data_IF_027459159902
#
_entry.id   IF_027459159902
#
_cell.length_a   1.000
_cell.length_b   1.000
_cell.length_c   1.000
_cell.angle_alpha   90.00
_cell.angle_beta   90.00
_cell.angle_gamma   90.00
#
_symmetry.space_group_name_H-M   'P 1'
#
loop_
_entity.id
_entity.type
_entity.pdbx_description
1 polymer ?
2 non-polymer ?
3 non-polymer ?
4 water ?
#
# COMPACT_ATOMS: atom_id res chain seq x y z
N UNK A 1 23.50 -15.45 -5.77
CA UNK A 1 23.56 -16.76 -5.12
C UNK A 1 22.26 -17.12 -4.45
N UNK A 2 21.74 -16.14 -3.72
CA UNK A 2 20.63 -16.36 -2.82
C UNK A 2 19.95 -15.03 -2.53
N UNK A 3 18.63 -15.04 -2.59
CA UNK A 3 17.84 -13.83 -2.42
C UNK A 3 16.87 -14.03 -1.25
N UNK A 4 16.78 -13.04 -0.38
CA UNK A 4 15.76 -13.06 0.67
C UNK A 4 14.78 -11.91 0.47
N UNK A 5 13.50 -12.22 0.45
CA UNK A 5 12.47 -11.19 0.48
C UNK A 5 12.02 -11.02 1.92
N UNK A 6 12.06 -9.79 2.41
CA UNK A 6 11.59 -9.50 3.77
C UNK A 6 10.33 -8.66 3.66
N UNK A 7 9.24 -9.14 4.29
CA UNK A 7 7.96 -8.42 4.26
C UNK A 7 7.27 -8.53 5.60
N UNK A 8 6.28 -7.66 5.81
CA UNK A 8 5.54 -7.69 7.05
C UNK A 8 4.03 -7.46 6.98
N UNK A 9 3.57 -6.74 5.95
CA UNK A 9 2.22 -6.14 5.98
C UNK A 9 1.42 -6.40 4.72
N UNK A 10 0.10 -6.24 4.83
CA UNK A 10 -0.81 -6.35 3.69
C UNK A 10 -0.33 -5.74 2.36
N UNK A 11 -0.03 -4.43 2.33
CA UNK A 11 0.37 -3.85 1.02
C UNK A 11 1.65 -4.43 0.45
N UNK A 12 2.59 -4.82 1.31
CA UNK A 12 3.84 -5.43 0.86
C UNK A 12 3.58 -6.75 0.19
N UNK A 13 2.68 -7.55 0.76
CA UNK A 13 2.41 -8.87 0.21
C UNK A 13 1.86 -8.72 -1.20
N UNK A 14 0.93 -7.79 -1.37
CA UNK A 14 0.31 -7.56 -2.66
C UNK A 14 1.34 -7.06 -3.67
N UNK A 15 2.14 -6.08 -3.28
CA UNK A 15 3.09 -5.48 -4.21
C UNK A 15 4.32 -6.34 -4.50
N UNK A 16 4.60 -7.31 -3.63
CA UNK A 16 5.67 -8.27 -3.88
C UNK A 16 5.19 -9.47 -4.68
N UNK A 17 3.88 -9.69 -4.75
CA UNK A 17 3.36 -10.84 -5.48
C UNK A 17 3.84 -10.94 -6.96
N UNK A 18 3.93 -9.82 -7.68
CA UNK A 18 4.45 -9.96 -9.06
C UNK A 18 5.93 -10.31 -9.11
N UNK A 19 6.68 -9.91 -8.09
CA UNK A 19 8.10 -10.29 -8.02
C UNK A 19 8.24 -11.78 -7.72
N UNK A 20 7.41 -12.27 -6.80
CA UNK A 20 7.34 -13.70 -6.52
C UNK A 20 6.94 -14.49 -7.77
N UNK A 21 5.94 -14.02 -8.52
CA UNK A 21 5.54 -14.69 -9.77
C UNK A 21 6.72 -14.80 -10.73
N UNK A 22 7.50 -13.73 -10.82
CA UNK A 22 8.66 -13.72 -11.71
C UNK A 22 9.77 -14.64 -11.21
N UNK A 23 10.06 -14.61 -9.90
CA UNK A 23 11.07 -15.48 -9.31
C UNK A 23 10.76 -16.96 -9.51
N UNK A 24 9.47 -17.32 -9.50
CA UNK A 24 9.05 -18.70 -9.69
C UNK A 24 9.41 -19.25 -11.06
N UNK A 25 9.65 -18.36 -12.02
CA UNK A 25 9.99 -18.79 -13.38
C UNK A 25 11.50 -18.86 -13.58
N UNK A 26 12.27 -18.74 -12.50
CA UNK A 26 13.72 -18.76 -12.58
C UNK A 26 14.33 -19.88 -11.76
N UNK A 27 15.65 -20.02 -11.87
CA UNK A 27 16.41 -20.97 -11.05
C UNK A 27 16.98 -20.32 -9.79
N UNK A 28 16.52 -19.13 -9.46
CA UNK A 28 17.07 -18.40 -8.31
C UNK A 28 16.67 -19.09 -7.01
N UNK A 29 17.62 -19.19 -6.09
CA UNK A 29 17.37 -19.66 -4.74
C UNK A 29 16.85 -18.49 -3.90
N UNK A 30 15.56 -18.54 -3.56
CA UNK A 30 14.95 -17.44 -2.83
C UNK A 30 13.94 -17.94 -1.81
N UNK A 31 13.72 -17.14 -0.77
CA UNK A 31 12.71 -17.45 0.23
C UNK A 31 12.22 -16.16 0.86
N UNK A 32 11.17 -16.27 1.65
CA UNK A 32 10.53 -15.13 2.29
C UNK A 32 10.78 -15.19 3.78
N UNK A 33 11.20 -14.04 4.33
CA UNK A 33 11.23 -13.80 5.75
C UNK A 33 10.07 -12.88 6.08
N UNK A 34 9.13 -13.37 6.89
CA UNK A 34 7.96 -12.60 7.29
C UNK A 34 8.18 -12.10 8.72
N UNK A 35 8.11 -10.79 8.94
CA UNK A 35 8.24 -10.27 10.30
C UNK A 35 6.95 -10.48 11.10
N UNK A 36 5.87 -10.77 10.39
CA UNK A 36 4.55 -10.89 10.99
C UNK A 36 4.16 -9.62 11.71
N UNK A 37 4.58 -8.48 11.14
CA UNK A 37 4.10 -7.18 11.58
C UNK A 37 2.57 -7.18 11.54
N UNK A 38 2.03 -7.67 10.42
CA UNK A 38 0.61 -7.98 10.31
C UNK A 38 0.41 -9.47 10.52
N UNK A 39 -0.67 -9.83 11.22
CA UNK A 39 -0.88 -11.20 11.70
C UNK A 39 -2.34 -11.61 11.65
N UNK A 40 -3.26 -10.65 11.72
CA UNK A 40 -4.67 -10.97 11.61
C UNK A 40 -4.90 -11.63 10.25
N UNK A 41 -5.74 -12.67 10.21
CA UNK A 41 -5.91 -13.44 8.98
C UNK A 41 -6.33 -12.60 7.77
N UNK A 42 -7.24 -11.67 8.00
CA UNK A 42 -7.69 -10.77 6.92
C UNK A 42 -6.70 -9.66 6.53
N UNK A 43 -5.54 -9.61 7.21
CA UNK A 43 -4.47 -8.68 6.87
C UNK A 43 -3.26 -9.38 6.28
N UNK A 44 -3.29 -10.70 6.23
CA UNK A 44 -2.08 -11.47 5.98
C UNK A 44 -2.33 -12.80 5.27
N UNK A 45 -2.83 -13.78 6.02
CA UNK A 45 -3.11 -15.12 5.50
C UNK A 45 -3.95 -15.08 4.21
N UNK A 46 -4.97 -14.22 4.17
CA UNK A 46 -5.84 -14.18 3.01
C UNK A 46 -5.10 -13.81 1.74
N UNK A 47 -4.04 -13.02 1.87
CA UNK A 47 -3.29 -12.60 0.69
C UNK A 47 -2.35 -13.68 0.20
N UNK A 48 -1.74 -14.40 1.14
CA UNK A 48 -0.94 -15.55 0.75
C UNK A 48 -1.80 -16.58 0.02
N UNK A 49 -3.04 -16.75 0.47
CA UNK A 49 -3.97 -17.67 -0.18
C UNK A 49 -4.45 -17.20 -1.55
N UNK A 50 -5.01 -16.00 -1.61
CA UNK A 50 -5.59 -15.53 -2.86
C UNK A 50 -4.55 -15.29 -3.94
N UNK A 51 -3.33 -14.94 -3.52
CA UNK A 51 -2.28 -14.62 -4.47
C UNK A 51 -1.37 -15.83 -4.74
N UNK A 52 -1.73 -16.98 -4.16
CA UNK A 52 -1.04 -18.24 -4.44
C UNK A 52 0.45 -18.12 -4.13
N UNK A 53 0.76 -17.63 -2.93
CA UNK A 53 2.13 -17.40 -2.51
C UNK A 53 2.61 -18.50 -1.60
N UNK A 54 3.92 -18.81 -1.65
CA UNK A 54 4.44 -19.88 -0.79
C UNK A 54 4.54 -19.44 0.67
N UNK A 55 4.54 -20.41 1.57
CA UNK A 55 4.75 -20.12 2.98
C UNK A 55 6.11 -19.49 3.19
N UNK A 56 6.18 -18.46 4.04
CA UNK A 56 7.49 -17.94 4.44
C UNK A 56 8.36 -19.03 5.06
N UNK A 57 9.66 -18.97 4.82
CA UNK A 57 10.59 -19.88 5.47
C UNK A 57 10.78 -19.51 6.94
N UNK A 58 10.72 -18.20 7.21
CA UNK A 58 10.86 -17.69 8.57
C UNK A 58 9.68 -16.80 8.93
N UNK A 59 9.15 -17.01 10.12
CA UNK A 59 8.16 -16.12 10.73
C UNK A 59 8.73 -15.60 12.03
N UNK A 60 8.92 -14.29 12.13
CA UNK A 60 9.60 -13.72 13.28
C UNK A 60 8.64 -13.36 14.42
N UNK A 61 7.34 -13.29 14.11
CA UNK A 61 6.29 -13.09 15.11
C UNK A 61 6.46 -11.79 15.92
N UNK A 62 6.85 -10.71 15.25
CA UNK A 62 7.11 -9.44 15.93
C UNK A 62 5.81 -8.76 16.32
N UNK A 63 4.87 -8.68 15.37
CA UNK A 63 3.58 -8.08 15.63
C UNK A 63 3.62 -6.60 15.95
N UNK A 64 2.69 -6.18 16.79
CA UNK A 64 2.46 -4.76 17.05
C UNK A 64 3.31 -4.21 18.18
N UNK A 65 3.46 -2.90 18.18
CA UNK A 65 4.17 -2.21 19.24
C UNK A 65 4.47 -0.80 18.81
N UNK A 66 5.09 -0.04 19.70
CA UNK A 66 5.55 1.29 19.34
C UNK A 66 6.74 1.15 18.39
N UNK A 67 7.11 2.25 17.74
CA UNK A 67 8.11 2.18 16.67
C UNK A 67 9.45 1.63 17.12
N UNK A 68 9.95 2.11 18.26
CA UNK A 68 11.25 1.67 18.71
C UNK A 68 11.23 0.20 19.14
N UNK A 69 10.18 -0.19 19.84
CA UNK A 69 9.99 -1.56 20.27
C UNK A 69 9.90 -2.51 19.07
N UNK A 70 9.03 -2.18 18.12
CA UNK A 70 8.78 -3.03 16.97
C UNK A 70 10.00 -3.09 16.05
N UNK A 71 10.55 -1.93 15.72
CA UNK A 71 11.71 -1.88 14.82
C UNK A 71 12.92 -2.53 15.49
N UNK A 72 13.11 -2.29 16.78
CA UNK A 72 14.21 -2.89 17.52
C UNK A 72 14.18 -4.41 17.55
N UNK A 73 13.01 -4.97 17.85
CA UNK A 73 12.85 -6.43 17.81
C UNK A 73 13.13 -6.95 16.39
N UNK A 74 12.68 -6.21 15.39
CA UNK A 74 12.94 -6.60 14.00
C UNK A 74 14.43 -6.63 13.67
N UNK A 75 15.19 -5.63 14.11
CA UNK A 75 16.64 -5.63 13.86
C UNK A 75 17.29 -6.85 14.49
N UNK A 76 16.92 -7.15 15.73
CA UNK A 76 17.48 -8.32 16.41
C UNK A 76 17.15 -9.62 15.68
N UNK A 77 15.87 -9.81 15.35
CA UNK A 77 15.44 -11.08 14.81
C UNK A 77 15.77 -11.28 13.34
N UNK A 78 15.70 -10.21 12.55
CA UNK A 78 16.08 -10.32 11.15
C UNK A 78 17.57 -10.61 11.07
N UNK A 79 18.37 -10.00 11.93
CA UNK A 79 19.80 -10.24 11.86
C UNK A 79 20.16 -11.69 12.15
N UNK A 80 19.47 -12.32 13.10
CA UNK A 80 19.71 -13.73 13.39
C UNK A 80 19.51 -14.59 12.13
N UNK A 81 18.44 -14.33 11.39
CA UNK A 81 18.19 -15.05 10.16
C UNK A 81 19.23 -14.78 9.09
N UNK A 82 19.57 -13.50 8.88
CA UNK A 82 20.51 -13.15 7.81
C UNK A 82 21.92 -13.64 8.09
N UNK A 83 22.32 -13.68 9.36
CA UNK A 83 23.61 -14.26 9.73
C UNK A 83 23.69 -15.76 9.44
N UNK A 84 22.55 -16.45 9.54
CA UNK A 84 22.50 -17.87 9.27
C UNK A 84 22.42 -18.14 7.78
N UNK A 85 21.51 -17.46 7.09
CA UNK A 85 21.21 -17.76 5.69
C UNK A 85 22.13 -17.08 4.70
N UNK A 86 22.72 -15.96 5.09
CA UNK A 86 23.68 -15.24 4.24
C UNK A 86 23.26 -15.06 2.77
N UNK A 87 22.10 -14.44 2.52
CA UNK A 87 21.76 -14.15 1.12
C UNK A 87 22.70 -13.07 0.62
N UNK A 88 22.81 -12.90 -0.69
CA UNK A 88 23.61 -11.76 -1.12
C UNK A 88 22.77 -10.59 -1.63
N UNK A 89 21.46 -10.78 -1.72
CA UNK A 89 20.55 -9.65 -1.93
C UNK A 89 19.33 -9.79 -1.03
N UNK A 90 18.90 -8.68 -0.43
CA UNK A 90 17.66 -8.58 0.32
C UNK A 90 16.71 -7.64 -0.43
N UNK A 91 15.48 -8.09 -0.64
CA UNK A 91 14.47 -7.29 -1.30
C UNK A 91 13.44 -6.82 -0.28
N UNK A 92 13.18 -5.52 -0.24
CA UNK A 92 12.13 -4.94 0.59
C UNK A 92 11.28 -4.02 -0.25
N UNK A 93 9.98 -3.94 0.08
CA UNK A 93 9.04 -3.17 -0.72
C UNK A 93 8.37 -2.10 0.11
N UNK A 94 8.53 -0.86 -0.31
CA UNK A 94 7.74 0.22 0.25
C UNK A 94 8.33 0.96 1.43
N UNK A 95 7.53 1.13 2.47
CA UNK A 95 7.86 2.13 3.48
C UNK A 95 7.39 1.80 4.91
N UNK A 96 7.19 0.53 5.22
CA UNK A 96 6.76 0.14 6.56
C UNK A 96 7.98 -0.01 7.46
N UNK A 97 7.74 -0.19 8.76
CA UNK A 97 8.85 -0.45 9.68
C UNK A 97 9.62 -1.71 9.31
N UNK A 98 8.93 -2.70 8.76
CA UNK A 98 9.58 -3.92 8.29
C UNK A 98 10.63 -3.61 7.22
N UNK A 99 10.29 -2.70 6.30
CA UNK A 99 11.20 -2.32 5.23
C UNK A 99 12.47 -1.70 5.79
N UNK A 100 12.31 -0.72 6.68
CA UNK A 100 13.47 -0.07 7.27
C UNK A 100 14.33 -1.06 8.04
N UNK A 101 13.70 -1.92 8.83
CA UNK A 101 14.48 -2.86 9.65
C UNK A 101 15.25 -3.82 8.75
N UNK A 102 14.60 -4.35 7.73
CA UNK A 102 15.28 -5.26 6.82
C UNK A 102 16.47 -4.60 6.15
N UNK A 103 16.27 -3.38 5.66
CA UNK A 103 17.35 -2.64 4.99
C UNK A 103 18.52 -2.31 5.92
N UNK A 104 18.19 -1.88 7.13
CA UNK A 104 19.22 -1.51 8.09
C UNK A 104 20.04 -2.72 8.51
N UNK A 105 19.41 -3.86 8.73
CA UNK A 105 20.16 -5.05 9.08
C UNK A 105 21.09 -5.44 7.93
N UNK A 106 20.53 -5.51 6.73
CA UNK A 106 21.29 -5.94 5.57
C UNK A 106 22.48 -5.02 5.30
N UNK A 107 22.27 -3.71 5.39
CA UNK A 107 23.31 -2.74 5.12
C UNK A 107 24.53 -2.92 6.04
N UNK A 108 24.29 -3.16 7.32
CA UNK A 108 25.40 -3.35 8.25
C UNK A 108 26.10 -4.69 8.06
N UNK A 109 25.39 -5.67 7.47
CA UNK A 109 25.98 -6.96 7.17
C UNK A 109 26.64 -6.96 5.79
N UNK A 110 26.60 -5.82 5.11
CA UNK A 110 27.17 -5.64 3.78
C UNK A 110 26.48 -6.53 2.73
N UNK A 111 25.18 -6.71 2.92
CA UNK A 111 24.34 -7.42 1.96
C UNK A 111 23.58 -6.39 1.14
N UNK A 112 23.67 -6.50 -0.18
CA UNK A 112 22.99 -5.55 -1.07
C UNK A 112 21.48 -5.49 -0.81
N UNK A 113 20.95 -4.27 -0.71
CA UNK A 113 19.53 -4.07 -0.52
C UNK A 113 18.88 -3.59 -1.83
N UNK A 114 17.81 -4.28 -2.22
CA UNK A 114 17.01 -3.85 -3.36
C UNK A 114 15.68 -3.32 -2.86
N UNK A 115 15.42 -2.05 -3.12
CA UNK A 115 14.22 -1.38 -2.64
C UNK A 115 13.22 -1.22 -3.76
N UNK A 116 12.10 -1.93 -3.63
CA UNK A 116 11.01 -1.86 -4.59
C UNK A 116 10.10 -0.72 -4.18
N UNK A 117 9.78 0.16 -5.13
CA UNK A 117 8.99 1.38 -4.90
C UNK A 117 9.85 2.43 -4.16
N UNK A 118 10.98 2.73 -4.77
CA UNK A 118 11.96 3.67 -4.24
C UNK A 118 11.68 5.09 -4.75
N UNK A 119 12.00 6.07 -3.93
CA UNK A 119 12.01 7.46 -4.38
C UNK A 119 10.72 8.23 -4.22
N UNK A 120 9.66 7.58 -3.74
CA UNK A 120 8.42 8.29 -3.50
C UNK A 120 8.63 9.29 -2.36
N UNK A 121 8.11 10.51 -2.52
CA UNK A 121 8.24 11.52 -1.47
C UNK A 121 6.95 12.31 -1.29
N UNK A 122 6.51 12.42 -0.05
CA UNK A 122 5.44 13.34 0.32
C UNK A 122 6.02 14.66 0.82
N UNK A 123 7.29 14.61 1.23
CA UNK A 123 7.99 15.75 1.86
C UNK A 123 7.34 16.18 3.17
N UNK A 124 6.63 15.23 3.77
CA UNK A 124 6.13 15.35 5.12
C UNK A 124 7.05 14.44 5.91
N UNK A 125 8.35 14.75 5.93
CA UNK A 125 9.35 13.87 6.55
C UNK A 125 9.16 13.75 8.07
N UNK A 126 8.00 14.22 8.54
CA UNK A 126 7.54 13.94 9.89
C UNK A 126 6.68 12.66 9.97
N UNK A 127 6.15 12.18 8.83
CA UNK A 127 5.40 10.91 8.67
C UNK A 127 6.32 9.70 8.90
N UNK A 128 5.87 8.63 9.60
CA UNK A 128 6.83 7.53 9.75
C UNK A 128 7.16 6.85 8.40
N UNK A 129 6.20 6.80 7.49
CA UNK A 129 6.45 6.21 6.18
C UNK A 129 7.50 6.98 5.41
N UNK A 130 7.47 8.30 5.49
CA UNK A 130 8.43 9.12 4.76
C UNK A 130 9.82 8.89 5.34
N UNK A 131 9.93 8.82 6.67
CA UNK A 131 11.20 8.51 7.32
C UNK A 131 11.72 7.17 6.83
N UNK A 132 10.85 6.15 6.86
CA UNK A 132 11.27 4.81 6.47
C UNK A 132 11.76 4.76 5.04
N UNK A 133 11.04 5.42 4.15
CA UNK A 133 11.39 5.35 2.74
C UNK A 133 12.67 6.12 2.43
N UNK A 134 12.81 7.31 3.00
CA UNK A 134 14.03 8.11 2.79
C UNK A 134 15.25 7.36 3.29
N UNK A 135 15.19 6.85 4.52
CA UNK A 135 16.33 6.14 5.08
C UNK A 135 16.67 4.89 4.27
N UNK A 136 15.66 4.13 3.90
CA UNK A 136 15.87 2.93 3.12
C UNK A 136 16.51 3.26 1.77
N UNK A 137 16.03 4.31 1.12
CA UNK A 137 16.59 4.69 -0.18
C UNK A 137 18.09 4.97 -0.06
N UNK A 138 18.51 5.57 1.06
CA UNK A 138 19.90 5.93 1.21
C UNK A 138 20.84 4.80 1.58
N UNK A 139 20.28 3.61 1.85
CA UNK A 139 21.13 2.44 2.05
C UNK A 139 20.88 1.33 1.04
N UNK A 140 20.17 1.66 -0.04
CA UNK A 140 19.86 0.67 -1.07
C UNK A 140 20.91 0.60 -2.16
N UNK A 141 21.15 -0.59 -2.67
CA UNK A 141 22.04 -0.79 -3.80
C UNK A 141 21.30 -0.77 -5.14
N UNK A 142 20.02 -1.14 -5.11
CA UNK A 142 19.15 -1.05 -6.27
C UNK A 142 17.91 -0.29 -5.85
N UNK A 143 17.56 0.75 -6.61
CA UNK A 143 16.40 1.57 -6.29
C UNK A 143 15.44 1.46 -7.45
N UNK A 144 14.37 0.70 -7.23
CA UNK A 144 13.40 0.46 -8.28
C UNK A 144 12.29 1.50 -8.18
N UNK A 145 12.46 2.57 -8.96
CA UNK A 145 11.56 3.72 -8.92
C UNK A 145 10.38 3.49 -9.84
N UNK A 146 9.18 3.92 -9.41
CA UNK A 146 8.02 3.64 -10.28
C UNK A 146 7.87 4.65 -11.41
N UNK A 147 8.43 5.84 -11.24
CA UNK A 147 8.25 6.92 -12.21
C UNK A 147 9.50 7.78 -12.30
N UNK A 148 9.54 8.63 -13.31
CA UNK A 148 10.62 9.60 -13.45
C UNK A 148 10.64 10.63 -12.33
N UNK A 149 9.47 10.98 -11.80
CA UNK A 149 9.39 11.85 -10.62
C UNK A 149 10.16 11.27 -9.45
N UNK A 150 9.95 9.98 -9.19
CA UNK A 150 10.64 9.27 -8.14
C UNK A 150 12.15 9.23 -8.39
N UNK A 151 12.55 8.96 -9.63
CA UNK A 151 13.97 8.99 -9.97
C UNK A 151 14.57 10.36 -9.69
N UNK A 152 13.86 11.40 -10.09
CA UNK A 152 14.35 12.75 -9.87
C UNK A 152 14.45 13.09 -8.38
N UNK A 153 13.50 12.61 -7.58
CA UNK A 153 13.60 12.74 -6.13
C UNK A 153 14.89 12.15 -5.59
N UNK A 154 15.23 10.96 -6.07
CA UNK A 154 16.45 10.28 -5.64
C UNK A 154 17.70 11.04 -6.08
N UNK A 155 17.73 11.52 -7.32
CA UNK A 155 18.87 12.28 -7.83
C UNK A 155 19.10 13.55 -7.03
N UNK A 156 18.00 14.20 -6.62
CA UNK A 156 18.07 15.44 -5.84
C UNK A 156 18.63 15.20 -4.44
N UNK A 157 18.57 13.96 -3.97
CA UNK A 157 19.17 13.59 -2.68
C UNK A 157 20.55 12.96 -2.87
N UNK A 158 21.11 13.13 -4.06
CA UNK A 158 22.51 12.79 -4.32
C UNK A 158 22.78 11.32 -4.56
N UNK A 159 21.74 10.52 -4.74
CA UNK A 159 21.93 9.10 -4.99
C UNK A 159 22.44 8.90 -6.41
N UNK A 160 23.39 7.99 -6.57
CA UNK A 160 24.04 7.76 -7.85
C UNK A 160 23.07 7.19 -8.88
N UNK A 161 23.10 7.76 -10.08
CA UNK A 161 22.16 7.38 -11.11
C UNK A 161 22.23 5.90 -11.47
N UNK A 162 23.41 5.30 -11.39
CA UNK A 162 23.54 3.90 -11.81
C UNK A 162 22.85 2.91 -10.88
N UNK A 163 22.40 3.39 -9.71
CA UNK A 163 21.65 2.58 -8.77
C UNK A 163 20.14 2.60 -9.05
N UNK A 164 19.71 3.54 -9.88
CA UNK A 164 18.29 3.83 -10.07
C UNK A 164 17.76 3.24 -11.37
N UNK A 165 16.65 2.52 -11.26
CA UNK A 165 15.98 1.92 -12.41
C UNK A 165 14.52 2.31 -12.35
N UNK A 166 14.01 2.99 -13.38
CA UNK A 166 12.59 3.32 -13.44
C UNK A 166 11.87 2.17 -14.11
N UNK A 167 11.16 1.39 -13.30
CA UNK A 167 10.60 0.12 -13.76
C UNK A 167 9.08 0.07 -13.75
N UNK A 168 8.44 1.15 -13.32
CA UNK A 168 7.00 1.16 -13.10
C UNK A 168 6.70 0.66 -11.70
N UNK A 169 5.42 0.70 -11.33
CA UNK A 169 5.01 0.16 -10.03
C UNK A 169 4.41 -1.22 -10.18
N UNK A 170 4.90 -2.17 -9.38
CA UNK A 170 4.36 -3.54 -9.42
C UNK A 170 2.87 -3.63 -9.12
N UNK A 171 2.27 -2.59 -8.55
CA UNK A 171 0.83 -2.61 -8.31
C UNK A 171 0.06 -2.69 -9.63
N UNK A 172 0.65 -2.17 -10.73
CA UNK A 172 0.02 -2.35 -12.03
C UNK A 172 -0.03 -3.83 -12.39
N UNK A 173 1.09 -4.52 -12.27
CA UNK A 173 1.13 -5.97 -12.50
C UNK A 173 0.05 -6.66 -11.68
N UNK A 174 -0.01 -6.35 -10.39
CA UNK A 174 -0.92 -7.02 -9.47
C UNK A 174 -2.39 -6.78 -9.84
N UNK A 175 -2.71 -5.54 -10.15
CA UNK A 175 -4.07 -5.18 -10.48
C UNK A 175 -4.43 -5.83 -11.81
N UNK A 176 -3.44 -5.92 -12.70
CA UNK A 176 -3.60 -6.55 -14.02
C UNK A 176 -3.55 -8.08 -14.02
N UNK A 177 -2.86 -8.69 -13.04
CA UNK A 177 -2.85 -10.16 -12.93
C UNK A 177 -4.14 -10.66 -12.25
N UNK A 178 -4.76 -9.82 -11.42
CA UNK A 178 -5.84 -10.26 -10.52
C UNK A 178 -7.26 -9.76 -10.81
N UNK A 179 -7.41 -8.64 -11.53
CA UNK A 179 -8.76 -8.14 -11.81
C UNK A 179 -9.56 -9.16 -12.63
N UNK A 180 -8.97 -9.72 -13.67
CA UNK A 180 -9.74 -10.69 -14.45
C UNK A 180 -10.02 -11.97 -13.66
N UNK A 181 -9.11 -12.38 -12.78
CA UNK A 181 -9.36 -13.50 -11.87
C UNK A 181 -10.56 -13.20 -10.97
N UNK A 182 -10.57 -12.03 -10.37
CA UNK A 182 -11.67 -11.60 -9.51
C UNK A 182 -12.99 -11.61 -10.27
N UNK A 183 -12.99 -10.99 -11.45
CA UNK A 183 -14.19 -10.89 -12.27
C UNK A 183 -14.78 -12.26 -12.65
N UNK A 184 -13.92 -13.26 -12.84
CA UNK A 184 -14.38 -14.57 -13.32
C UNK A 184 -14.59 -15.59 -12.21
N UNK A 185 -14.42 -15.16 -10.96
CA UNK A 185 -14.61 -16.07 -9.84
C UNK A 185 -15.98 -15.91 -9.21
N UNK A 186 -16.74 -17.00 -9.16
CA UNK A 186 -18.11 -16.93 -8.66
C UNK A 186 -18.21 -16.57 -7.18
N UNK A 187 -17.31 -17.11 -6.36
CA UNK A 187 -17.29 -16.75 -4.94
C UNK A 187 -17.03 -15.25 -4.74
N UNK A 188 -16.11 -14.68 -5.51
CA UNK A 188 -15.84 -13.24 -5.40
C UNK A 188 -17.06 -12.42 -5.80
N UNK A 189 -17.70 -12.81 -6.91
CA UNK A 189 -18.92 -12.13 -7.35
C UNK A 189 -20.02 -12.22 -6.30
N UNK A 190 -20.13 -13.38 -5.66
CA UNK A 190 -21.14 -13.57 -4.61
C UNK A 190 -20.88 -12.66 -3.40
N UNK A 191 -19.62 -12.54 -3.00
CA UNK A 191 -19.27 -11.62 -1.93
C UNK A 191 -19.68 -10.20 -2.31
N UNK A 192 -19.29 -9.78 -3.51
CA UNK A 192 -19.58 -8.42 -3.97
C UNK A 192 -21.08 -8.15 -3.91
N UNK A 193 -21.87 -9.08 -4.44
CA UNK A 193 -23.32 -8.92 -4.44
C UNK A 193 -23.93 -8.94 -3.04
N UNK A 194 -23.26 -9.58 -2.09
CA UNK A 194 -23.72 -9.61 -0.70
C UNK A 194 -23.52 -8.26 -0.02
N UNK A 195 -22.44 -7.58 -0.41
CA UNK A 195 -22.04 -6.32 0.22
C UNK A 195 -22.70 -5.10 -0.45
N UNK A 196 -22.79 -5.13 -1.77
CA UNK A 196 -23.29 -3.98 -2.53
C UNK A 196 -24.76 -4.17 -2.89
N UNK A 199 -26.42 0.13 -6.40
CA UNK A 199 -25.24 -0.04 -7.25
C UNK A 199 -24.31 1.16 -7.13
N UNK A 200 -24.88 2.32 -6.79
CA UNK A 200 -24.08 3.53 -6.59
C UNK A 200 -23.54 3.63 -5.16
N UNK A 201 -22.22 3.62 -5.02
CA UNK A 201 -21.62 3.78 -3.70
C UNK A 201 -20.26 4.46 -3.78
N UNK A 202 -19.83 5.03 -2.66
CA UNK A 202 -18.45 5.49 -2.53
C UNK A 202 -17.73 4.47 -1.67
N UNK A 203 -16.48 4.18 -2.00
CA UNK A 203 -15.67 3.26 -1.21
C UNK A 203 -14.67 4.04 -0.35
N UNK A 204 -14.63 3.73 0.94
CA UNK A 204 -13.76 4.44 1.87
C UNK A 204 -12.78 3.51 2.59
N UNK A 205 -11.51 3.91 2.64
CA UNK A 205 -10.56 3.33 3.60
C UNK A 205 -9.79 4.45 4.27
N UNK A 206 -9.43 4.26 5.53
CA UNK A 206 -8.75 5.30 6.29
C UNK A 206 -7.90 4.65 7.36
N UNK A 207 -6.58 4.88 7.34
CA UNK A 207 -5.72 4.30 8.37
C UNK A 207 -4.39 5.01 8.65
N UNK A 208 -4.10 6.12 7.98
CA UNK A 208 -2.83 6.82 8.24
C UNK A 208 -2.76 7.18 9.71
N UNK A 209 -1.60 6.99 10.32
CA UNK A 209 -1.43 7.31 11.73
C UNK A 209 -1.83 8.75 12.03
N UNK A 210 -1.44 9.67 11.14
CA UNK A 210 -1.68 11.09 11.37
C UNK A 210 -3.16 11.46 11.29
N UNK A 211 -3.97 10.57 10.70
CA UNK A 211 -5.42 10.80 10.59
C UNK A 211 -6.24 10.11 11.66
N UNK A 212 -5.82 8.93 12.09
CA UNK A 212 -6.69 8.14 12.97
C UNK A 212 -6.21 8.14 14.42
N UNK A 213 -4.96 8.50 14.64
CA UNK A 213 -4.42 8.56 16.01
C UNK A 213 -4.73 9.92 16.66
N UNK A 214 -5.17 10.87 15.84
CA UNK A 214 -5.44 12.26 16.24
C UNK A 214 -6.95 12.43 16.27
N UNK A 215 -7.53 12.53 17.47
CA UNK A 215 -8.99 12.50 17.61
C UNK A 215 -9.73 13.61 16.85
N UNK A 216 -9.22 14.83 16.88
CA UNK A 216 -9.97 15.89 16.22
C UNK A 216 -9.83 15.82 14.68
N UNK A 217 -8.72 15.27 14.17
CA UNK A 217 -8.62 15.00 12.75
C UNK A 217 -9.59 13.89 12.35
N UNK A 218 -9.63 12.83 13.15
CA UNK A 218 -10.54 11.72 12.88
C UNK A 218 -12.00 12.17 12.96
N UNK A 219 -12.32 12.98 13.97
CA UNK A 219 -13.65 13.54 14.10
C UNK A 219 -14.02 14.39 12.88
N UNK A 220 -13.07 15.22 12.43
CA UNK A 220 -13.29 16.04 11.24
C UNK A 220 -13.61 15.23 9.99
N UNK A 221 -12.88 14.13 9.82
CA UNK A 221 -13.09 13.27 8.67
C UNK A 221 -14.46 12.57 8.74
N UNK A 222 -14.78 12.02 9.91
CA UNK A 222 -16.10 11.42 10.11
C UNK A 222 -17.23 12.42 9.84
N UNK A 223 -17.10 13.65 10.36
CA UNK A 223 -18.06 14.73 10.08
C UNK A 223 -18.18 14.93 8.58
N UNK A 224 -17.03 14.98 7.90
CA UNK A 224 -17.01 15.13 6.46
C UNK A 224 -17.76 14.03 5.74
N UNK A 225 -17.57 12.78 6.17
CA UNK A 225 -18.28 11.67 5.56
C UNK A 225 -19.80 11.76 5.79
N UNK A 226 -20.20 12.09 7.01
CA UNK A 226 -21.62 12.27 7.33
C UNK A 226 -22.25 13.33 6.40
N UNK A 227 -21.48 14.37 6.11
CA UNK A 227 -21.97 15.48 5.29
C UNK A 227 -22.10 15.11 3.81
N UNK A 228 -21.09 14.38 3.29
CA UNK A 228 -21.15 13.85 1.92
C UNK A 228 -22.43 13.07 1.70
N UNK A 229 -22.74 12.21 2.66
CA UNK A 229 -23.90 11.36 2.61
C UNK A 229 -25.20 12.19 2.50
N UNK A 230 -25.29 13.24 3.29
CA UNK A 230 -26.49 14.07 3.32
C UNK A 230 -26.63 14.94 2.08
N UNK A 231 -25.50 15.45 1.59
CA UNK A 231 -25.52 16.36 0.45
C UNK A 231 -25.72 15.63 -0.87
N UNK A 232 -25.06 14.48 -1.01
CA UNK A 232 -25.08 13.75 -2.27
C UNK A 232 -25.98 12.51 -2.28
N UNK A 233 -26.56 12.20 -1.12
CA UNK A 233 -27.44 11.04 -0.96
C UNK A 233 -26.75 9.78 -1.45
N UNK A 234 -25.58 9.50 -0.89
CA UNK A 234 -24.76 8.38 -1.35
C UNK A 234 -24.46 7.40 -0.25
N UNK A 235 -24.52 6.11 -0.58
CA UNK A 235 -24.11 5.07 0.35
C UNK A 235 -22.59 4.97 0.37
N UNK A 236 -22.04 4.67 1.54
CA UNK A 236 -20.60 4.50 1.70
C UNK A 236 -20.31 3.07 2.14
N UNK A 237 -19.34 2.43 1.50
CA UNK A 237 -18.82 1.15 1.98
C UNK A 237 -17.45 1.42 2.57
N UNK A 238 -17.28 1.10 3.84
CA UNK A 238 -16.07 1.43 4.60
C UNK A 238 -15.39 0.14 5.03
N UNK A 239 -14.28 -0.20 4.38
CA UNK A 239 -13.43 -1.30 4.84
C UNK A 239 -12.52 -0.75 5.93
N UNK A 240 -12.69 -1.24 7.15
CA UNK A 240 -12.06 -0.61 8.32
C UNK A 240 -10.82 -1.35 8.83
N UNK A 241 -9.67 -0.68 8.70
CA UNK A 241 -8.38 -1.21 9.15
C UNK A 241 -8.44 -1.41 10.66
N UNK A 242 -7.78 -2.46 11.17
CA UNK A 242 -7.86 -2.70 12.62
C UNK A 242 -7.30 -1.57 13.49
N UNK A 243 -6.28 -0.84 13.02
CA UNK A 243 -5.83 0.33 13.76
C UNK A 243 -6.97 1.33 13.90
N UNK A 244 -7.66 1.57 12.80
CA UNK A 244 -8.73 2.55 12.77
C UNK A 244 -9.93 2.15 13.62
N UNK A 245 -10.27 0.87 13.60
CA UNK A 245 -11.34 0.38 14.46
C UNK A 245 -11.00 0.65 15.93
N UNK A 246 -9.75 0.38 16.30
CA UNK A 246 -9.30 0.54 17.67
C UNK A 246 -9.37 2.00 18.08
N UNK A 247 -8.93 2.89 17.18
CA UNK A 247 -8.96 4.32 17.46
C UNK A 247 -10.38 4.89 17.49
N UNK A 248 -11.23 4.45 16.57
CA UNK A 248 -12.62 4.90 16.56
C UNK A 248 -13.33 4.58 17.88
N UNK A 249 -13.04 3.39 18.41
CA UNK A 249 -13.63 3.00 19.68
C UNK A 249 -13.02 3.79 20.84
N UNK A 250 -11.71 4.03 20.76
CA UNK A 250 -11.01 4.80 21.79
C UNK A 250 -11.56 6.22 21.90
N UNK A 251 -11.91 6.81 20.76
CA UNK A 251 -12.38 8.19 20.72
C UNK A 251 -13.91 8.29 20.72
N UNK A 252 -14.58 7.16 20.97
CA UNK A 252 -16.04 7.10 20.96
C UNK A 252 -16.69 7.61 19.68
N UNK A 253 -16.18 7.17 18.54
CA UNK A 253 -16.75 7.53 17.25
C UNK A 253 -17.31 6.32 16.53
N UNK A 254 -16.91 5.12 16.96
CA UNK A 254 -17.30 3.90 16.28
C UNK A 254 -18.81 3.71 16.26
N UNK A 255 -19.45 3.83 17.42
CA UNK A 255 -20.89 3.65 17.51
C UNK A 255 -21.67 4.64 16.65
N UNK A 256 -21.14 5.84 16.46
CA UNK A 256 -21.78 6.80 15.57
C UNK A 256 -21.76 6.40 14.09
N UNK A 257 -20.67 5.75 13.65
CA UNK A 257 -20.61 5.24 12.28
C UNK A 257 -21.60 4.10 12.09
N UNK A 258 -21.58 3.14 13.00
CA UNK A 258 -22.47 1.99 12.89
C UNK A 258 -23.94 2.40 12.97
N UNK A 259 -24.19 3.55 13.60
CA UNK A 259 -25.53 4.11 13.70
C UNK A 259 -25.99 4.76 12.40
N UNK A 260 -25.04 5.09 11.54
CA UNK A 260 -25.37 5.71 10.26
C UNK A 260 -25.79 4.63 9.26
N UNK A 261 -27.06 4.61 8.90
CA UNK A 261 -27.59 3.53 8.07
C UNK A 261 -27.14 3.63 6.61
N UNK A 262 -26.49 4.73 6.25
CA UNK A 262 -25.94 4.88 4.90
C UNK A 262 -24.48 4.45 4.82
N UNK A 263 -23.91 4.06 5.94
CA UNK A 263 -22.54 3.54 5.95
C UNK A 263 -22.55 2.05 6.20
N UNK A 264 -21.98 1.28 5.27
CA UNK A 264 -21.80 -0.14 5.50
C UNK A 264 -20.35 -0.41 5.90
N UNK A 265 -20.16 -0.80 7.16
CA UNK A 265 -18.82 -1.09 7.66
C UNK A 265 -18.53 -2.56 7.44
N UNK A 266 -17.40 -2.83 6.80
CA UNK A 266 -16.97 -4.21 6.58
C UNK A 266 -15.57 -4.41 7.13
N UNK A 267 -15.31 -5.60 7.65
CA UNK A 267 -13.97 -5.99 8.05
C UNK A 267 -13.11 -6.02 6.79
N UNK A 268 -11.78 -5.87 6.95
CA UNK A 268 -10.86 -5.96 5.82
C UNK A 268 -11.12 -7.22 5.00
N UNK A 269 -11.10 -7.07 3.67
CA UNK A 269 -11.36 -8.19 2.77
C UNK A 269 -10.13 -8.55 1.94
N UNK A 270 -10.19 -9.68 1.24
CA UNK A 270 -9.10 -10.12 0.38
C UNK A 270 -8.92 -9.22 -0.83
N UNK A 271 -7.80 -9.39 -1.51
CA UNK A 271 -7.47 -8.54 -2.65
C UNK A 271 -8.48 -8.65 -3.80
N UNK A 272 -8.91 -9.87 -4.10
CA UNK A 272 -9.85 -10.07 -5.19
C UNK A 272 -11.17 -9.35 -4.92
N UNK A 273 -11.65 -9.52 -3.69
CA UNK A 273 -12.87 -8.87 -3.24
C UNK A 273 -12.71 -7.35 -3.28
N UNK A 274 -11.56 -6.85 -2.80
CA UNK A 274 -11.37 -5.40 -2.76
C UNK A 274 -11.26 -4.79 -4.15
N UNK A 275 -10.58 -5.47 -5.07
CA UNK A 275 -10.50 -4.99 -6.45
C UNK A 275 -11.89 -4.82 -7.04
N UNK A 276 -12.78 -5.76 -6.75
CA UNK A 276 -14.15 -5.62 -7.22
C UNK A 276 -14.86 -4.42 -6.61
N UNK A 277 -14.65 -4.19 -5.32
CA UNK A 277 -15.23 -3.00 -4.71
C UNK A 277 -14.66 -1.72 -5.33
N UNK A 278 -13.36 -1.69 -5.60
CA UNK A 278 -12.76 -0.50 -6.22
C UNK A 278 -13.30 -0.29 -7.62
N UNK A 279 -13.29 -1.35 -8.42
CA UNK A 279 -13.63 -1.23 -9.83
C UNK A 279 -15.03 -0.69 -10.01
N UNK A 280 -15.92 -1.05 -9.09
CA UNK A 280 -17.33 -0.72 -9.25
C UNK A 280 -17.80 0.51 -8.45
N UNK A 281 -16.88 1.15 -7.76
CA UNK A 281 -17.21 2.31 -6.94
C UNK A 281 -17.46 3.54 -7.83
N UNK A 282 -18.41 4.38 -7.46
CA UNK A 282 -18.60 5.62 -8.22
C UNK A 282 -17.43 6.56 -7.94
N UNK A 283 -16.93 6.52 -6.72
CA UNK A 283 -15.69 7.22 -6.41
C UNK A 283 -15.05 6.59 -5.17
N UNK A 284 -13.75 6.79 -5.02
CA UNK A 284 -12.99 6.20 -3.93
C UNK A 284 -12.48 7.32 -3.01
N UNK A 285 -12.66 7.15 -1.70
CA UNK A 285 -12.17 8.10 -0.70
C UNK A 285 -11.17 7.36 0.15
N UNK A 286 -9.96 7.89 0.27
CA UNK A 286 -8.93 7.10 0.94
C UNK A 286 -7.79 7.94 1.49
N UNK A 287 -7.06 7.36 2.43
CA UNK A 287 -5.72 7.86 2.74
C UNK A 287 -4.64 6.80 2.53
N UNK A 288 -5.02 5.70 1.86
CA UNK A 288 -4.08 4.62 1.52
C UNK A 288 -3.19 4.97 0.35
N UNK A 289 -1.93 4.55 0.38
CA UNK A 289 -1.04 4.75 -0.77
C UNK A 289 -1.43 3.86 -1.94
N UNK A 290 -1.57 2.57 -1.68
CA UNK A 290 -1.92 1.63 -2.73
C UNK A 290 -3.27 1.91 -3.36
N UNK A 291 -4.25 2.33 -2.56
CA UNK A 291 -5.58 2.57 -3.11
C UNK A 291 -5.57 3.77 -4.07
N UNK A 292 -4.76 4.79 -3.77
CA UNK A 292 -4.62 5.92 -4.71
C UNK A 292 -4.14 5.42 -6.07
N UNK A 293 -3.18 4.51 -6.06
CA UNK A 293 -2.66 3.94 -7.29
C UNK A 293 -3.69 3.09 -8.02
N UNK A 294 -4.36 2.21 -7.29
CA UNK A 294 -5.38 1.36 -7.89
C UNK A 294 -6.55 2.14 -8.45
N UNK A 295 -6.99 3.19 -7.75
CA UNK A 295 -8.07 4.04 -8.24
C UNK A 295 -7.66 4.61 -9.59
N UNK A 296 -6.41 5.07 -9.69
CA UNK A 296 -5.94 5.65 -10.93
C UNK A 296 -5.92 4.61 -12.05
N UNK A 297 -5.40 3.43 -11.74
CA UNK A 297 -5.29 2.35 -12.71
C UNK A 297 -6.66 1.89 -13.22
N UNK A 298 -7.61 1.81 -12.30
CA UNK A 298 -8.96 1.33 -12.61
C UNK A 298 -9.88 2.40 -13.18
N UNK A 299 -9.34 3.63 -13.31
CA UNK A 299 -10.09 4.77 -13.86
C UNK A 299 -11.31 5.13 -13.01
N UNK A 300 -11.14 5.08 -11.70
CA UNK A 300 -12.18 5.47 -10.77
C UNK A 300 -11.67 6.71 -10.04
N UNK A 301 -12.44 7.81 -10.08
CA UNK A 301 -11.95 9.03 -9.44
C UNK A 301 -11.64 8.83 -7.95
N UNK A 302 -10.57 9.48 -7.49
CA UNK A 302 -10.10 9.31 -6.13
C UNK A 302 -10.08 10.65 -5.40
N UNK A 303 -10.46 10.63 -4.13
CA UNK A 303 -10.30 11.78 -3.26
C UNK A 303 -9.45 11.34 -2.08
N UNK A 304 -8.32 12.02 -1.89
CA UNK A 304 -7.34 11.61 -0.88
C UNK A 304 -7.46 12.48 0.36
N UNK A 305 -7.73 11.84 1.49
CA UNK A 305 -7.96 12.54 2.75
C UNK A 305 -6.64 12.82 3.46
N UNK A 306 -5.74 13.51 2.76
CA UNK A 306 -4.41 13.86 3.26
C UNK A 306 -4.05 15.25 2.75
N UNK A 307 -3.06 15.88 3.38
CA UNK A 307 -2.63 17.21 2.97
C UNK A 307 -1.59 17.13 1.86
N UNK A 308 -1.06 15.94 1.65
CA UNK A 308 -0.08 15.71 0.60
C UNK A 308 -0.09 14.25 0.23
N UNK A 309 0.60 13.91 -0.84
CA UNK A 309 0.70 12.52 -1.25
C UNK A 309 2.09 12.24 -1.80
N UNK A 310 2.52 11.00 -1.72
CA UNK A 310 3.81 10.62 -2.29
C UNK A 310 3.62 10.00 -3.67
N UNK A 311 2.38 10.00 -4.16
CA UNK A 311 2.15 9.69 -5.57
C UNK A 311 1.45 10.85 -6.25
N UNK A 312 2.16 11.97 -6.42
CA UNK A 312 1.59 13.19 -6.97
C UNK A 312 1.19 13.04 -8.42
N UNK A 313 1.69 11.99 -9.09
CA UNK A 313 1.34 11.76 -10.49
C UNK A 313 -0.17 11.55 -10.64
N UNK A 314 -0.80 10.97 -9.62
CA UNK A 314 -2.25 10.77 -9.67
C UNK A 314 -3.01 12.09 -9.66
N UNK A 315 -2.50 13.08 -8.94
CA UNK A 315 -3.09 14.41 -8.94
C UNK A 315 -2.75 15.09 -10.26
N UNK A 316 -1.50 14.92 -10.70
CA UNK A 316 -0.99 15.56 -11.92
C UNK A 316 -1.81 15.14 -13.16
N UNK A 317 -2.21 13.87 -13.26
CA UNK A 317 -2.98 13.40 -14.42
C UNK A 317 -4.49 13.64 -14.29
N UNK A 318 -4.94 14.07 -13.11
CA UNK A 318 -6.32 14.48 -12.88
C UNK A 318 -7.20 13.41 -12.22
N UNK A 319 -6.57 12.33 -11.80
CA UNK A 319 -7.29 11.18 -11.27
C UNK A 319 -7.62 11.33 -9.79
N UNK A 320 -7.00 12.29 -9.12
CA UNK A 320 -6.97 12.35 -7.65
C UNK A 320 -6.93 13.80 -7.22
N UNK A 321 -7.47 14.08 -6.04
CA UNK A 321 -7.47 15.42 -5.48
C UNK A 321 -7.28 15.29 -3.96
N UNK A 322 -6.47 16.18 -3.39
CA UNK A 322 -6.19 16.17 -1.96
C UNK A 322 -7.14 17.11 -1.21
N UNK A 323 -7.74 16.59 -0.13
CA UNK A 323 -8.67 17.39 0.68
C UNK A 323 -8.36 17.41 2.17
N UNK A 324 -7.35 16.64 2.58
CA UNK A 324 -6.99 16.53 3.98
C UNK A 324 -8.16 16.25 4.91
N UNK A 325 -8.23 17.10 5.93
CA UNK A 325 -9.12 17.12 7.09
C UNK A 325 -10.39 17.92 6.78
N UNK A 326 -10.33 18.68 5.71
CA UNK A 326 -11.26 19.80 5.47
C UNK A 326 -12.57 19.36 4.83
N UNK A 327 -13.69 19.56 5.52
CA UNK A 327 -14.95 19.05 5.00
C UNK A 327 -15.45 19.86 3.80
N UNK A 328 -15.14 21.15 3.76
CA UNK A 328 -15.56 21.97 2.63
C UNK A 328 -14.79 21.56 1.37
N UNK A 329 -13.49 21.29 1.53
CA UNK A 329 -12.70 20.79 0.41
C UNK A 329 -13.22 19.44 -0.05
N UNK A 330 -13.65 18.61 0.91
CA UNK A 330 -14.20 17.30 0.58
C UNK A 330 -15.49 17.43 -0.21
N UNK A 331 -16.37 18.32 0.23
CA UNK A 331 -17.64 18.52 -0.46
C UNK A 331 -17.42 18.97 -1.91
N UNK A 332 -16.55 19.97 -2.10
CA UNK A 332 -16.27 20.47 -3.44
C UNK A 332 -15.63 19.40 -4.32
N UNK A 333 -14.70 18.65 -3.73
CA UNK A 333 -14.03 17.57 -4.46
C UNK A 333 -14.99 16.49 -4.95
N UNK A 334 -16.00 16.16 -4.15
CA UNK A 334 -16.98 15.17 -4.56
C UNK A 334 -17.72 15.66 -5.80
N UNK A 335 -18.13 16.92 -5.79
CA UNK A 335 -18.79 17.51 -6.95
C UNK A 335 -17.91 17.43 -8.20
N UNK A 336 -16.66 17.84 -8.05
CA UNK A 336 -15.71 17.83 -9.16
C UNK A 336 -15.53 16.42 -9.70
N UNK A 337 -15.30 15.47 -8.79
CA UNK A 337 -15.01 14.10 -9.20
C UNK A 337 -16.22 13.34 -9.74
N UNK A 338 -17.41 13.69 -9.26
CA UNK A 338 -18.66 13.11 -9.75
C UNK A 338 -18.88 13.43 -11.23
N UNK A 339 -18.34 14.56 -11.67
CA UNK A 339 -18.52 15.02 -13.04
C UNK A 339 -17.27 14.84 -13.90
N UNK A 340 -16.23 14.27 -13.28
CA UNK A 340 -14.95 14.05 -13.94
C UNK A 340 -15.03 12.93 -14.97
N UNK A 341 -14.59 13.21 -16.20
CA UNK A 341 -14.50 12.15 -17.21
C UNK A 341 -13.41 11.16 -16.80
N UNK A 342 -13.74 9.87 -16.84
CA UNK A 342 -12.82 8.86 -16.35
C UNK A 342 -11.80 8.46 -17.40
N UNK A 343 -11.18 9.50 -17.97
CA UNK A 343 -10.04 9.31 -18.84
C UNK A 343 -8.87 10.09 -18.27
N UNK A 344 -7.74 9.40 -18.17
CA UNK A 344 -6.48 10.00 -17.81
C UNK A 344 -5.39 9.02 -18.15
N UNK A 345 -4.16 9.52 -18.23
CA UNK A 345 -2.99 8.69 -18.48
C UNK A 345 -2.68 7.80 -17.27
N UNK A 346 -2.12 6.61 -17.50
CA UNK A 346 -1.55 5.85 -16.39
C UNK A 346 -0.05 6.00 -16.36
N UNK A 347 0.45 6.64 -15.30
CA UNK A 347 1.85 7.00 -15.14
C UNK A 347 2.68 5.86 -14.55
N UNK A 348 2.06 4.73 -14.21
CA UNK A 348 2.75 3.74 -13.41
C UNK A 348 3.28 2.53 -14.16
N UNK A 349 3.22 2.56 -15.47
CA UNK A 349 3.83 1.53 -16.28
C UNK A 349 2.87 0.52 -16.88
N UNK A 350 3.44 -0.48 -17.54
CA UNK A 350 2.60 -1.40 -18.31
C UNK A 350 2.49 -2.80 -17.70
N UNK A 351 2.77 -2.92 -16.40
CA UNK A 351 2.40 -4.12 -15.67
C UNK A 351 3.36 -5.29 -15.77
N UNK A 352 4.59 -5.01 -16.15
CA UNK A 352 5.63 -6.03 -16.20
C UNK A 352 6.82 -5.62 -15.33
N UNK A 353 6.54 -4.83 -14.31
CA UNK A 353 7.57 -4.35 -13.40
C UNK A 353 8.24 -5.47 -12.62
N UNK A 354 7.45 -6.44 -12.17
CA UNK A 354 8.01 -7.57 -11.42
C UNK A 354 9.05 -8.31 -12.23
N UNK A 355 8.73 -8.61 -13.49
CA UNK A 355 9.67 -9.32 -14.33
C UNK A 355 10.92 -8.50 -14.58
N UNK A 356 10.76 -7.19 -14.77
CA UNK A 356 11.91 -6.32 -15.03
C UNK A 356 12.84 -6.25 -13.81
N UNK A 357 12.25 -6.15 -12.63
CA UNK A 357 13.01 -6.14 -11.38
C UNK A 357 13.84 -7.40 -11.22
N UNK A 358 13.23 -8.56 -11.47
CA UNK A 358 13.95 -9.82 -11.35
C UNK A 358 15.07 -9.93 -12.39
N UNK A 359 14.82 -9.45 -13.61
CA UNK A 359 15.88 -9.44 -14.63
C UNK A 359 17.06 -8.58 -14.19
N UNK A 360 16.78 -7.39 -13.66
CA UNK A 360 17.84 -6.50 -13.20
C UNK A 360 18.66 -7.14 -12.09
N UNK A 361 18.00 -7.80 -11.14
CA UNK A 361 18.71 -8.42 -10.04
C UNK A 361 19.51 -9.61 -10.53
N UNK A 362 19.02 -10.30 -11.56
CA UNK A 362 19.74 -11.42 -12.14
C UNK A 362 21.05 -10.98 -12.76
N UNK A 363 20.99 -9.91 -13.56
CA UNK A 363 22.19 -9.42 -14.24
C UNK A 363 23.10 -8.61 -13.31
N UNK A 364 22.50 -7.85 -12.40
CA UNK A 364 23.25 -7.00 -11.49
C UNK A 364 23.58 -5.65 -12.11
X LIG B 1 1.35 -0.33 8.87
X LIG B 1 2.34 0.57 8.22
X LIG B 1 1.73 1.42 7.22
X LIG B 1 0.94 0.68 6.22
X LIG B 1 -0.01 -0.28 6.91
X LIG B 1 -0.68 -1.20 5.96
X LIG B 1 4.30 1.22 9.75
X LIG B 1 4.81 2.20 10.77
X LIG B 1 2.98 1.45 9.23
X LIG B 1 0.42 0.45 9.54
X LIG B 1 2.74 2.18 6.54
X LIG B 1 0.21 1.55 5.38
X LIG B 1 0.68 -1.11 7.83
X LIG B 1 -1.96 -1.58 6.32
X LIG B 1 4.99 0.27 9.37
X LIG B 1 -3.41 -4.54 13.95
X LIG B 1 -4.16 -5.65 14.07
X LIG B 1 -3.87 -6.72 13.34
X LIG B 1 -2.84 -6.73 12.48
X LIG B 1 -2.06 -5.59 12.33
X LIG B 1 -2.37 -4.47 13.09
X LIG B 1 -5.09 -5.68 14.84
X LIG B 1 -2.58 -7.84 11.74
X LIG B 1 -3.72 -3.33 14.74
X LIG B 1 -3.12 -3.30 16.09
X LIG B 1 -4.00 -2.66 16.98
X LIG B 1 -1.93 -2.51 15.91
X LIG B 1 -2.38 -1.48 14.94
X LIG B 1 -3.28 -2.15 14.06
X LIG B 1 -1.42 -1.94 17.09
X LIG B 1 -1.26 -0.91 14.15
X LIG B 1 -0.42 -1.84 13.53
X LIG B 1 0.91 -1.38 12.89
X LIG B 1 1.78 -0.78 13.95
X LIG B 1 1.56 -2.56 12.23
X LIG B 1 0.62 -0.23 11.87
X LIG B 1 -0.46 -0.13 10.71
X LIG B 1 -1.45 0.93 11.09
X LIG B 1 -1.03 -1.49 10.38
X LIG C 1 -6.75 -3.83 0.25
X LIG C 1 -7.34 -5.05 0.32
X LIG C 1 -8.43 -5.22 1.10
X LIG C 1 -8.97 -4.21 1.82
X LIG C 1 -8.39 -2.93 1.76
X LIG C 1 -7.25 -2.78 0.97
X LIG C 1 -6.88 -6.00 -0.31
X LIG C 1 -10.10 -4.44 2.60
X LIG C 1 -5.52 -3.59 -0.53
X LIG C 1 -5.56 -2.62 -1.59
X LIG C 1 -6.16 -3.15 -2.74
X LIG C 1 -4.15 -2.24 -1.75
X LIG C 1 -3.58 -2.45 -0.43
X LIG C 1 -4.57 -3.06 0.37
X LIG C 1 -3.46 -3.02 -2.68
X LIG C 1 -3.17 -1.19 0.26
X LIG C 1 -2.75 -1.42 1.58
X LIG C 1 -2.96 -0.37 2.75
X LIG C 1 -3.26 -1.13 4.02
X LIG C 1 -4.08 0.58 2.37
X LIG C 1 -1.60 0.39 2.99
X LIG C 1 -0.81 1.51 2.21
X LIG C 1 -0.89 1.26 0.72
X LIG C 1 -1.37 2.85 2.61
X LIG C 1 0.59 1.32 2.74
#
# INVERSE_FOLDING_TARGET
MKLSIILGTRPEIIKLSPIIRALEKTNIDWHIIHTNQHYSENMDKIFFEELNLPNPKYNLNIGSGTHGEQTGKMLIEIEKVLLKEKPDVVVVQGDTNTVLAGALVASKLKIDVAHVEAGLRSFDRNMPEEINRVLTDHISSYLFAPTEIAKNNLLREGIEENKIFVVGNTIVDATLQNLKIAEKNENVRAFFNSVVIDDDYFLLTLHRAENVDNKERLKNIVEGIFEIIEIYDKAIIFSIHPRTKKRLKEFNLFDKLKSNKKIKIIEPVGYLEFLMLEKNAELILTDSGGVQEEACILKVPCITLRDNTERPETVEVGANILVGDNKEKLIKAVEIMLNKKRNWKNPFGNGKSGERIVRILTYGKYLEHHHHHH
UD1 C1' C2' C3' C4' C5' C6' C7' C8' N2' O1' O3' O4' O5' O6' O7' N1 C2 N3 C4 C5 C6 O2 O4 C1B C2B O2' C3B C4B O4B O3B C5B O5B PA O1A O2A O3A PB O1B O2B
UDP N1 C2 N3 C4 C5 C6 O2 O4 C1' C2' O2' C3' C4' O4' O3' C5' O5' PA O1A O2A O3A PB O1B O2B O3B
#
